data_IF_181068951400
#
_entry.id   IF_181068951400
#
_cell.length_a   1.000
_cell.length_b   1.000
_cell.length_c   1.000
_cell.angle_alpha   90.00
_cell.angle_beta   90.00
_cell.angle_gamma   90.00
#
_symmetry.space_group_name_H-M   'P 1'
#
loop_
_entity.id
_entity.type
_entity.pdbx_description
1 polymer ?
#
# COMPACT_ATOMS: atom_id res chain seq x y z
N UNK A 1 24.07 19.72 -52.91
CA UNK A 1 24.34 20.71 -52.57
C UNK A 1 24.72 21.41 -51.33
N UNK A 2 26.19 21.37 -50.68
CA UNK A 2 26.00 21.34 -49.14
C UNK A 2 25.70 22.82 -48.95
N UNK A 3 25.09 23.07 -47.46
CA UNK A 3 25.45 24.37 -46.66
C UNK A 3 25.56 23.74 -44.81
N UNK A 4 26.74 23.23 -44.34
CA UNK A 4 26.63 22.76 -43.16
C UNK A 4 26.72 24.65 -42.48
N UNK A 5 25.77 25.74 -41.52
CA UNK A 5 26.50 26.28 -40.47
C UNK A 5 26.43 26.08 -38.99
N UNK A 6 27.22 25.63 -38.49
CA UNK A 6 28.15 26.62 -37.75
C UNK A 6 27.39 26.85 -36.74
N UNK A 7 28.15 26.59 -35.38
CA UNK A 7 27.62 26.86 -33.77
C UNK A 7 28.55 28.37 -33.60
N UNK A 8 27.79 28.82 -32.32
CA UNK A 8 28.22 29.68 -31.79
C UNK A 8 27.34 29.20 -30.19
N UNK A 9 28.13 28.70 -29.19
CA UNK A 9 28.40 28.53 -27.69
C UNK A 9 27.88 30.19 -27.54
N UNK A 10 27.24 30.55 -26.41
CA UNK A 10 27.37 31.48 -25.63
C UNK A 10 27.10 30.78 -24.25
N UNK A 11 28.23 30.69 -23.11
CA UNK A 11 28.33 30.54 -22.29
C UNK A 11 28.24 31.34 -21.10
N UNK A 12 26.57 31.28 -20.39
CA UNK A 12 26.67 32.19 -19.40
C UNK A 12 26.63 31.37 -17.90
N UNK A 13 28.17 32.22 -17.34
CA UNK A 13 28.48 31.83 -15.88
C UNK A 13 27.73 31.80 -14.60
N UNK A 14 27.32 31.46 -14.04
CA UNK A 14 26.70 31.74 -12.76
C UNK A 14 26.78 30.30 -11.74
N UNK A 15 27.60 30.34 -11.22
CA UNK A 15 27.79 29.82 -10.60
C UNK A 15 28.60 30.17 -8.56
N UNK A 16 27.85 30.98 -7.62
CA UNK A 16 27.75 31.91 -6.70
C UNK A 16 28.68 30.75 -5.54
N UNK A 17 29.52 31.43 -5.04
CA UNK A 17 30.40 30.69 -3.97
C UNK A 17 29.48 29.80 -2.89
N UNK A 18 29.90 28.58 -2.98
CA UNK A 18 29.95 28.17 -1.21
C UNK A 18 31.36 27.88 -0.43
N UNK A 19 31.08 28.53 0.05
CA UNK A 19 32.38 28.22 0.92
C UNK A 19 31.70 26.61 2.26
N UNK A 20 32.98 25.93 2.23
CA UNK A 20 32.93 24.92 3.25
C UNK A 20 34.19 25.51 4.39
N UNK A 21 34.16 25.15 5.90
CA UNK A 21 34.61 23.74 5.85
C UNK A 21 33.96 23.28 7.34
N UNK A 22 34.11 21.93 7.69
CA UNK A 22 34.55 20.97 8.97
C UNK A 22 34.01 21.20 10.48
N UNK A 23 33.81 20.60 10.97
CA UNK A 23 34.32 19.75 12.41
C UNK A 23 33.14 20.75 13.30
N UNK A 24 32.68 19.96 14.40
CA UNK A 24 33.27 18.49 15.24
C UNK A 24 32.87 18.71 16.29
N UNK A 25 32.28 17.17 16.87
CA UNK A 25 32.22 17.17 18.33
C UNK A 25 31.25 17.73 19.92
N UNK A 26 31.00 17.96 20.75
CA UNK A 26 30.63 16.59 21.88
C UNK A 26 30.35 17.57 23.02
N UNK A 27 30.05 16.89 23.66
CA UNK A 27 29.31 16.67 25.35
C UNK A 27 28.03 17.59 26.01
N UNK A 28 26.87 16.77 26.38
CA UNK A 28 26.65 16.13 27.45
C UNK A 28 26.95 17.57 28.61
N UNK A 29 25.66 18.13 29.02
CA UNK A 29 25.70 18.09 30.27
C UNK A 29 23.82 18.44 31.07
N UNK A 30 23.90 17.34 32.22
CA UNK A 30 22.37 17.48 33.00
C UNK A 30 21.92 18.65 33.99
N UNK A 31 20.50 18.97 33.85
CA UNK A 31 20.21 18.15 35.23
C UNK A 31 18.68 19.23 35.58
N UNK A 32 18.06 18.76 36.25
CA UNK A 32 17.42 18.04 36.87
C UNK A 32 15.53 17.86 37.12
N UNK A 33 14.77 17.01 37.56
CA UNK A 33 13.49 16.61 38.72
C UNK A 33 12.18 16.73 38.01
N UNK A 34 11.62 16.00 38.06
CA UNK A 34 10.85 15.57 39.27
C UNK A 34 10.54 13.79 39.19
N UNK A 35 10.87 12.58 39.54
CA UNK A 35 10.84 11.85 40.01
C UNK A 35 9.30 10.79 39.86
N UNK A 36 8.91 9.97 39.41
CA UNK A 36 8.95 8.58 39.97
C UNK A 36 7.88 8.50 41.36
N UNK A 37 7.08 7.16 40.77
CA UNK A 37 6.88 6.30 41.87
C UNK A 37 5.49 5.46 41.08
N UNK A 38 5.46 3.90 41.27
CA UNK A 38 4.53 2.68 42.03
C UNK A 38 5.03 1.59 41.28
N UNK A 39 6.00 1.02 42.47
CA UNK A 39 6.06 -0.34 42.29
C UNK A 39 4.93 -0.75 43.27
N UNK A 40 4.38 -2.21 42.97
CA UNK A 40 4.32 -3.27 43.10
C UNK A 40 3.64 -4.17 44.52
N UNK A 41 2.13 -4.40 44.15
CA UNK A 41 1.55 -5.48 45.53
C UNK A 41 1.05 -6.69 45.05
N UNK A 42 1.12 -7.81 44.87
CA UNK A 42 0.72 -9.29 44.83
C UNK A 42 -1.42 -8.87 44.78
N UNK A 43 -1.27 -10.58 44.36
CA UNK A 43 -2.36 -11.02 44.50
C UNK A 43 -3.83 -11.08 46.11
N UNK A 44 -5.09 -11.23 45.13
CA UNK A 44 -5.75 -12.25 45.76
C UNK A 44 -7.01 -12.55 45.12
N UNK A 45 -7.27 -13.79 44.97
CA UNK A 45 -8.68 -15.00 44.31
C UNK A 45 -9.67 -14.32 45.48
N UNK A 46 -11.03 -13.99 45.01
CA UNK A 46 -12.18 -14.43 45.30
C UNK A 46 -13.49 -14.83 44.45
N UNK A 47 -13.66 -16.11 44.27
CA UNK A 47 -15.30 -16.07 44.67
C UNK A 47 -16.31 -15.81 43.27
N UNK A 48 -17.55 -16.86 43.45
CA UNK A 48 -18.03 -17.18 41.66
C UNK A 48 -19.25 -15.84 41.98
N UNK A 49 -19.82 -15.62 40.59
CA UNK A 49 -21.09 -15.59 40.63
C UNK A 49 -21.48 -15.56 38.84
N UNK A 50 -22.62 -16.93 38.68
CA UNK A 50 -22.83 -16.71 37.14
C UNK A 50 -23.93 -15.51 37.06
N UNK A 51 -23.82 -14.57 35.84
CA UNK A 51 -24.66 -13.47 35.36
C UNK A 51 -24.60 -13.89 33.63
N UNK A 52 -25.53 -13.97 32.90
CA UNK A 52 -25.35 -13.35 31.52
C UNK A 52 -24.70 -13.89 30.55
N UNK A 53 -25.28 -14.74 29.54
CA UNK A 53 -25.16 -15.69 27.87
C UNK A 53 -25.35 -13.98 27.89
N UNK A 54 -23.99 -13.21 27.45
CA UNK A 54 -24.08 -11.84 26.75
C UNK A 54 -23.93 -11.99 25.26
N UNK A 55 -25.05 -11.77 24.51
CA UNK A 55 -25.59 -11.56 23.14
C UNK A 55 -24.34 -10.53 22.94
N UNK A 56 -23.31 -10.76 21.79
CA UNK A 56 -22.23 -10.22 21.63
C UNK A 56 -22.17 -9.03 20.68
N UNK A 57 -21.62 -7.61 20.83
CA UNK A 57 -21.58 -6.56 20.09
C UNK A 57 -21.13 -6.96 18.97
N UNK A 58 -20.26 -7.88 18.70
CA UNK A 58 -19.63 -8.02 17.38
C UNK A 58 -20.58 -8.27 16.49
N UNK A 59 -21.77 -8.34 16.33
CA UNK A 59 -22.70 -9.01 15.47
C UNK A 59 -23.21 -7.67 14.32
N UNK A 60 -23.88 -7.00 15.54
CA UNK A 60 -24.07 -5.71 15.12
C UNK A 60 -23.50 -5.13 13.75
N UNK A 61 -21.88 -5.00 14.06
CA UNK A 61 -21.12 -4.24 13.93
C UNK A 61 -21.29 -4.61 12.45
N UNK A 62 -20.76 -6.27 12.06
CA UNK A 62 -20.52 -6.78 10.63
C UNK A 62 -21.86 -6.54 10.20
N UNK A 63 -23.14 -7.04 10.66
CA UNK A 63 -24.21 -6.59 9.79
C UNK A 63 -24.23 -4.51 9.43
N UNK A 64 -23.68 -3.88 10.09
CA UNK A 64 -23.56 -2.64 9.69
C UNK A 64 -22.43 -2.46 8.61
N UNK A 65 -21.78 -3.44 8.74
CA UNK A 65 -20.47 -2.87 8.12
C UNK A 65 -20.94 -3.39 6.31
N UNK A 66 -21.11 -4.61 6.36
CA UNK A 66 -22.11 -5.21 5.29
C UNK A 66 -23.21 -4.27 4.47
N UNK A 67 -23.55 -3.58 5.23
CA UNK A 67 -24.69 -2.70 4.76
C UNK A 67 -24.42 -1.63 4.39
N UNK A 68 -23.27 -1.13 4.62
CA UNK A 68 -22.43 -0.13 4.48
C UNK A 68 -21.65 -0.40 2.90
N UNK A 69 -21.09 -1.54 2.94
CA UNK A 69 -20.49 -2.31 1.83
C UNK A 69 -21.21 -2.68 0.38
N UNK A 70 -22.57 -2.81 0.83
CA UNK A 70 -23.50 -3.83 -0.60
C UNK A 70 -23.87 -2.22 -0.83
N UNK A 71 -24.11 -1.01 -0.14
CA UNK A 71 -24.59 -0.03 -0.10
C UNK A 71 -23.85 1.04 -1.56
N UNK A 72 -22.58 0.74 -1.07
CA UNK A 72 -20.80 1.51 -2.26
C UNK A 72 -20.55 0.08 -3.28
N UNK A 73 -21.86 -0.85 -3.63
CA UNK A 73 -21.68 -1.98 -4.65
C UNK A 73 -20.99 -2.86 -4.25
N UNK A 74 -20.06 -3.32 -3.42
CA UNK A 74 -19.18 -4.13 -3.01
C UNK A 74 -19.94 -5.74 -2.88
N UNK A 75 -19.08 -6.64 -3.54
CA UNK A 75 -20.24 -8.09 -3.17
C UNK A 75 -19.18 -8.63 -1.82
N UNK A 76 -20.09 -9.01 -0.88
CA UNK A 76 -19.76 -9.72 0.32
C UNK A 76 -20.59 -10.78 0.49
N UNK A 77 -20.08 -11.95 1.13
CA UNK A 77 -20.69 -13.03 1.62
C UNK A 77 -20.52 -13.35 3.52
N UNK A 78 -21.01 -14.13 3.82
CA UNK A 78 -20.65 -14.85 5.23
C UNK A 78 -20.10 -16.14 5.44
N UNK A 79 -19.01 -16.38 5.76
CA UNK A 79 -18.17 -17.89 5.68
C UNK A 79 -18.24 -17.90 7.29
N UNK A 80 -18.83 -19.37 7.91
CA UNK A 80 -18.45 -19.46 8.44
C UNK A 80 -17.29 -20.89 8.98
N UNK A 81 -16.65 -20.39 9.73
CA UNK A 81 -15.54 -21.02 10.24
C UNK A 81 -15.89 -22.06 11.33
N UNK A 82 -15.24 -23.32 11.30
CA UNK A 82 -15.98 -24.28 11.94
C UNK A 82 -15.10 -24.56 12.90
N UNK A 83 -13.72 -24.02 13.07
CA UNK A 83 -12.95 -23.93 14.00
C UNK A 83 -12.76 -22.66 15.00
N UNK A 84 -13.24 -21.60 14.86
CA UNK A 84 -13.44 -20.63 15.77
C UNK A 84 -14.80 -20.44 16.33
N UNK A 85 -15.51 -21.15 15.19
CA UNK A 85 -17.04 -20.93 15.77
C UNK A 85 -17.62 -19.40 15.42
N UNK A 86 -16.99 -18.21 14.64
CA UNK A 86 -17.49 -17.35 14.15
C UNK A 86 -17.79 -17.46 12.48
N UNK A 87 -18.45 -16.20 12.39
CA UNK A 87 -18.68 -15.78 10.84
C UNK A 87 -17.74 -14.56 10.49
N UNK A 88 -17.33 -14.67 9.57
CA UNK A 88 -16.40 -14.00 8.68
C UNK A 88 -16.80 -13.60 7.22
N UNK A 89 -16.96 -11.74 7.14
CA UNK A 89 -17.51 -10.75 6.59
C UNK A 89 -16.39 -11.54 5.48
N UNK A 90 -16.84 -12.11 4.31
CA UNK A 90 -15.88 -12.10 3.19
C UNK A 90 -16.19 -10.84 1.92
N UNK A 91 -15.61 -10.25 1.23
CA UNK A 91 -15.72 -8.95 0.59
C UNK A 91 -14.69 -9.38 -0.77
N UNK A 92 -15.31 -9.71 -1.80
CA UNK A 92 -14.66 -9.83 -3.33
C UNK A 92 -13.71 -8.55 -3.33
N UNK A 93 -12.69 -8.77 -4.03
CA UNK A 93 -11.75 -7.88 -4.13
C UNK A 93 -10.87 -7.95 -5.56
N UNK A 94 -10.43 -7.58 -6.56
CA UNK A 94 -9.30 -7.99 -7.47
C UNK A 94 -8.06 -7.98 -7.51
N UNK A 95 -7.06 -9.01 -7.48
CA UNK A 95 -6.14 -8.98 -7.76
C UNK A 95 -5.24 -8.92 -9.47
N UNK A 96 -4.74 -7.78 -9.75
CA UNK A 96 -4.07 -7.69 -10.67
C UNK A 96 -2.63 -8.25 -10.60
N UNK A 97 -1.88 -8.77 -11.64
CA UNK A 97 -0.99 -9.58 -11.88
C UNK A 97 -0.68 -8.46 -12.76
N UNK A 98 0.94 -7.91 -12.54
CA UNK A 98 1.34 -6.94 -12.98
C UNK A 98 2.62 -7.92 -13.98
N UNK A 99 2.26 -8.26 -15.71
CA UNK A 99 2.93 -9.04 -15.95
C UNK A 99 4.26 -8.49 -16.80
N UNK A 100 5.31 -8.53 -17.35
CA UNK A 100 6.65 -8.28 -17.87
C UNK A 100 5.65 -8.22 -19.52
N UNK A 101 5.83 -6.77 -19.12
CA UNK A 101 5.60 -6.37 -20.91
C UNK A 101 6.11 -6.04 -22.14
N UNK A 102 5.93 -5.86 -22.99
CA UNK A 102 6.50 -6.19 -24.77
C UNK A 102 8.03 -5.23 -25.07
N UNK A 103 7.64 -4.19 -24.38
CA UNK A 103 8.35 -3.29 -24.17
C UNK A 103 8.97 -2.90 -23.46
N UNK A 104 10.49 -2.89 -23.86
CA UNK A 104 11.83 -2.74 -22.47
C UNK A 104 13.02 -2.17 -23.36
N UNK A 105 13.09 -1.49 -24.45
CA UNK A 105 14.51 -0.79 -24.92
C UNK A 105 14.64 0.81 -24.54
N UNK A 106 14.18 1.06 -23.45
CA UNK A 106 14.24 2.15 -22.68
C UNK A 106 16.10 2.44 -22.18
N UNK A 107 16.04 3.85 -21.92
CA UNK A 107 17.48 3.95 -21.62
C UNK A 107 17.19 3.96 -20.07
N UNK A 108 18.20 3.87 -19.44
CA UNK A 108 18.60 4.22 -18.04
C UNK A 108 17.84 4.99 -17.28
N UNK A 109 17.76 6.05 -17.81
CA UNK A 109 16.78 8.02 -16.98
C UNK A 109 15.54 7.30 -17.50
N UNK A 110 14.96 6.90 -18.92
CA UNK A 110 13.45 6.89 -19.10
C UNK A 110 13.12 5.27 -18.00
N UNK A 111 14.20 4.72 -17.81
CA UNK A 111 13.49 3.73 -17.26
C UNK A 111 13.25 3.83 -15.43
N UNK A 112 14.05 4.61 -15.24
CA UNK A 112 14.10 5.18 -13.59
C UNK A 112 12.78 5.76 -13.75
N UNK A 113 12.78 7.47 -14.54
CA UNK A 113 11.74 7.96 -14.23
C UNK A 113 10.04 7.59 -14.51
N UNK A 114 10.22 6.06 -15.14
CA UNK A 114 8.81 5.25 -15.37
C UNK A 114 8.52 4.46 -14.03
N UNK A 115 9.80 4.37 -13.20
CA UNK A 115 9.70 3.38 -12.18
C UNK A 115 8.94 4.87 -11.25
N UNK A 116 9.78 5.72 -11.24
CA UNK A 116 9.31 6.41 -10.04
C UNK A 116 7.15 7.06 -10.26
N UNK A 117 7.25 6.93 -11.25
CA UNK A 117 5.83 7.29 -11.62
C UNK A 117 5.16 6.72 -11.44
N UNK A 118 5.45 5.00 -11.65
CA UNK A 118 4.90 4.17 -11.85
C UNK A 118 4.54 3.98 -9.72
N UNK A 119 5.39 4.02 -9.11
CA UNK A 119 5.95 4.27 -7.72
C UNK A 119 4.67 5.19 -7.41
N UNK A 120 4.12 6.41 -7.36
CA UNK A 120 3.49 6.96 -7.39
C UNK A 120 2.30 7.19 -7.39
N UNK A 121 2.19 6.41 -8.84
CA UNK A 121 0.70 5.73 -9.26
C UNK A 121 -0.07 5.19 -8.13
N UNK A 122 1.03 3.82 -7.81
CA UNK A 122 0.65 3.36 -6.70
C UNK A 122 0.16 3.97 -5.47
N UNK A 123 1.11 4.53 -5.04
CA UNK A 123 1.02 4.61 -3.89
C UNK A 123 -0.28 6.42 -3.50
N UNK A 124 -0.47 6.59 -4.77
CA UNK A 124 -2.03 7.30 -4.42
C UNK A 124 -3.36 6.45 -4.59
N UNK A 125 -3.06 5.44 -5.35
CA UNK A 125 -3.97 4.04 -5.20
C UNK A 125 -4.20 3.80 -3.43
N UNK A 126 -3.13 3.57 -3.30
CA UNK A 126 -3.33 2.97 -2.03
C UNK A 126 -3.98 4.37 -0.87
N UNK A 127 -3.13 5.64 -1.21
CA UNK A 127 -3.96 6.62 -0.41
C UNK A 127 -5.35 7.19 -0.17
N UNK A 128 -5.79 6.96 -1.63
CA UNK A 128 -7.32 6.96 -2.34
C UNK A 128 -8.36 5.79 -1.91
N UNK A 129 -7.77 4.66 -1.25
CA UNK A 129 -8.17 3.36 -0.65
C UNK A 129 -8.79 3.02 -1.64
N UNK A 130 -7.81 3.09 -3.16
CA UNK A 130 -8.61 2.00 -3.96
C UNK A 130 -7.68 0.50 -4.01
N UNK A 131 -6.41 0.81 -3.66
CA UNK A 131 -5.59 -0.44 -3.84
C UNK A 131 -5.08 -0.69 -2.16
N UNK A 132 -5.12 -2.23 -1.67
CA UNK A 132 -4.94 -2.54 -0.30
C UNK A 132 -3.26 -2.73 0.11
N UNK A 133 -2.64 -3.14 -0.84
CA UNK A 133 -1.65 -3.91 -0.77
C UNK A 133 -0.48 -3.78 -2.46
N UNK A 134 0.01 -3.63 -2.51
CA UNK A 134 0.97 -3.48 -3.87
C UNK A 134 2.55 -4.14 -3.57
N UNK A 135 2.86 -4.87 -4.12
CA UNK A 135 4.36 -5.43 -4.14
C UNK A 135 5.08 -6.27 -4.72
N UNK A 136 6.25 -5.99 -5.25
CA UNK A 136 6.87 -6.82 -6.19
C UNK A 136 7.03 -8.01 -6.35
N UNK A 137 7.25 -9.22 -7.00
CA UNK A 137 7.62 -10.50 -6.90
C UNK A 137 9.55 -10.64 -6.51
N UNK A 138 10.00 -11.36 -5.40
CA UNK A 138 11.01 -11.39 -5.11
C UNK A 138 12.40 -12.43 -6.41
N UNK A 139 11.70 -12.93 -7.25
CA UNK A 139 12.05 -13.75 -8.35
C UNK A 139 12.46 -12.67 -9.93
N UNK A 140 12.94 -13.00 -10.61
CA UNK A 140 13.23 -12.73 -11.98
C UNK A 140 11.74 -13.12 -12.95
N UNK A 141 10.77 -13.89 -12.88
CA UNK A 141 9.72 -14.15 -13.28
C UNK A 141 9.01 -13.12 -14.24
N UNK A 142 7.74 -13.89 -14.97
CA UNK A 142 6.79 -13.19 -15.89
C UNK A 142 5.81 -12.16 -15.42
N UNK A 143 5.67 -12.56 -13.89
CA UNK A 143 5.06 -11.81 -13.02
C UNK A 143 5.39 -10.80 -12.09
N UNK A 144 6.03 -9.78 -12.27
CA UNK A 144 7.01 -8.32 -11.64
C UNK A 144 6.47 -8.22 -10.16
N UNK A 145 4.85 -8.20 -10.28
CA UNK A 145 4.50 -8.18 -8.94
C UNK A 145 2.94 -8.03 -8.64
N UNK A 146 2.16 -7.84 -7.81
CA UNK A 146 0.38 -7.63 -7.54
C UNK A 146 0.50 -6.30 -7.29
N UNK A 147 -0.98 -5.97 -7.20
CA UNK A 147 -1.92 -5.18 -6.67
C UNK A 147 -3.32 -5.25 -6.32
N UNK A 148 -3.41 -5.40 -5.14
CA UNK A 148 -4.59 -5.96 -4.41
C UNK A 148 -5.87 -4.88 -4.58
N UNK A 149 -6.63 -4.87 -5.82
CA UNK A 149 -7.56 -3.55 -5.39
C UNK A 149 -9.20 -3.98 -4.74
N UNK A 150 -9.14 -2.94 -4.18
CA UNK A 150 -10.78 -2.44 -2.72
C UNK A 150 -11.80 -1.82 -3.12
N UNK A 151 -11.88 -2.11 -4.94
CA UNK A 151 -13.16 -1.82 -5.57
C UNK A 151 -14.35 -2.39 -5.80
N UNK A 152 -15.35 -1.83 -6.27
CA UNK A 152 -16.73 -2.99 -6.09
C UNK A 152 -16.77 -3.41 -7.35
N UNK A 153 -16.01 -3.41 -8.90
CA UNK A 153 -16.57 -3.91 -9.71
C UNK A 153 -15.17 -4.23 -10.59
N UNK A 154 -14.89 -5.14 -11.35
CA UNK A 154 -13.84 -5.77 -11.96
C UNK A 154 -13.07 -4.50 -13.40
N UNK A 155 -14.13 -3.79 -13.89
CA UNK A 155 -14.31 -3.01 -14.55
C UNK A 155 -13.15 -0.84 -13.78
N UNK A 156 -13.60 -1.27 -12.68
CA UNK A 156 -12.88 -0.07 -12.40
C UNK A 156 -11.68 -0.57 -11.54
N UNK A 157 -11.45 -1.82 -11.16
CA UNK A 157 -9.84 -2.31 -10.78
C UNK A 157 -9.04 -2.01 -12.37
N UNK A 158 -9.62 -2.81 -13.28
CA UNK A 158 -9.20 -2.67 -15.20
C UNK A 158 -8.86 -1.62 -15.02
N UNK A 159 -9.65 -0.54 -15.23
CA UNK A 159 -9.41 1.12 -15.08
C UNK A 159 -8.65 1.86 -14.89
N UNK A 160 -8.31 1.52 -13.34
CA UNK A 160 -7.13 2.01 -12.34
C UNK A 160 -5.73 1.27 -12.34
N UNK A 161 -5.86 -0.10 -12.67
CA UNK A 161 -4.59 -0.82 -13.09
C UNK A 161 -3.70 -0.33 -14.57
N UNK A 162 -4.67 -0.26 -15.39
CA UNK A 162 -4.41 0.15 -16.97
C UNK A 162 -3.92 1.96 -16.90
N UNK A 163 -4.27 2.80 -15.89
CA UNK A 163 -3.82 3.79 -16.13
C UNK A 163 -2.34 4.05 -15.66
N UNK A 164 -1.85 3.26 -14.85
CA UNK A 164 -0.56 3.04 -14.95
C UNK A 164 0.58 3.23 -15.71
N UNK A 165 1.31 4.90 -15.67
CA UNK A 165 2.91 4.97 -16.45
C UNK A 165 3.53 3.64 -16.77
N UNK A 166 4.00 2.64 -16.09
CA UNK A 166 4.46 1.21 -16.28
C UNK A 166 3.85 0.86 -17.73
N UNK A 167 2.10 0.41 -17.26
CA UNK A 167 1.53 0.25 -17.89
C UNK A 167 1.16 0.50 -19.64
N UNK A 168 0.97 1.62 -19.70
CA UNK A 168 0.94 2.89 -20.54
C UNK A 168 2.16 2.73 -21.61
N UNK A 169 3.46 2.79 -20.92
CA UNK A 169 4.44 2.61 -21.66
C UNK A 169 4.57 1.01 -22.20
N UNK A 170 3.75 0.23 -21.61
CA UNK A 170 4.03 -1.09 -22.11
C UNK A 170 5.14 -2.05 -21.39
N UNK A 171 5.53 -1.48 -20.32
CA UNK A 171 6.27 -2.31 -19.69
C UNK A 171 5.95 -3.41 -18.84
N UNK A 172 4.58 -3.05 -18.60
CA UNK A 172 3.91 -4.08 -18.07
C UNK A 172 2.52 -4.14 -18.37
N UNK A 173 2.24 -5.75 -19.06
CA UNK A 173 0.96 -5.83 -18.69
C UNK A 173 0.14 -6.37 -17.69
N UNK A 174 -1.32 -6.29 -17.77
CA UNK A 174 -2.87 -6.29 -16.65
C UNK A 174 -3.33 -7.63 -16.74
N UNK A 175 -2.80 -8.15 -15.70
CA UNK A 175 -4.15 -9.87 -15.78
C UNK A 175 -5.00 -9.76 -14.22
N UNK A 176 -6.21 -9.49 -14.51
CA UNK A 176 -6.74 -8.99 -13.27
C UNK A 176 -7.71 -10.46 -13.04
N UNK A 177 -7.83 -11.08 -11.86
CA UNK A 177 -9.11 -11.28 -11.46
C UNK A 177 -9.94 -11.22 -9.76
N UNK A 178 -11.16 -11.45 -10.48
CA UNK A 178 -11.76 -11.24 -8.83
C UNK A 178 -11.36 -12.29 -7.64
N UNK A 179 -11.01 -11.89 -6.56
CA UNK A 179 -10.32 -12.69 -5.18
C UNK A 179 -11.20 -12.23 -4.36
N UNK A 180 -11.61 -13.33 -3.04
CA UNK A 180 -11.94 -13.02 -2.39
C UNK A 180 -11.16 -13.46 -0.54
N UNK A 181 -11.46 -12.43 0.22
CA UNK A 181 -10.47 -12.50 1.05
C UNK A 181 -11.74 -12.11 2.38
N UNK A 182 -11.02 -12.31 3.67
CA UNK A 182 -11.95 -11.89 4.97
C UNK A 182 -11.83 -10.32 4.77
N UNK A 183 -12.74 -9.15 5.21
CA UNK A 183 -12.74 -7.71 5.15
C UNK A 183 -12.00 -7.47 6.62
N UNK A 184 -10.74 -6.93 6.44
CA UNK A 184 -9.61 -6.31 7.24
C UNK A 184 -8.63 -7.26 7.47
N UNK A 185 -8.45 -8.67 6.99
CA UNK A 185 -7.16 -9.28 7.22
C UNK A 185 -6.43 -8.67 6.87
N UNK A 186 -5.09 -9.02 7.38
CA UNK A 186 -3.47 -8.43 6.96
C UNK A 186 -2.61 -9.31 7.10
N UNK A 187 -1.47 -9.36 6.20
CA UNK A 187 -0.44 -10.41 6.37
C UNK A 187 0.10 -10.34 7.99
N UNK A 188 0.60 -11.37 8.34
CA UNK A 188 0.90 -11.50 9.97
C UNK A 188 2.52 -11.48 10.05
#
# INVERSE_FOLDING_TARGET
>A
MKKTILVTMLAIVFIGCKDTPKTSTSDVAEDPIIKENLKEAALEETDNTEVAVVEKPKQKSIKALKEALTAKGFKTFDYFDKTTKDTILMQQYFIAFLKRGPIRGQNEEEAADLQEQHLAHLTKMYELGYADISGPFGDDGDIRGITIYNVPTLKMADSLANADPMVKAGRLEIEIHPWWAGKGFSLR
#
